data_IF_093528965797
#
_entry.id   IF_093528965797
#
_cell.length_a   1.000
_cell.length_b   1.000
_cell.length_c   1.000
_cell.angle_alpha   90.00
_cell.angle_beta   90.00
_cell.angle_gamma   90.00
#
_symmetry.space_group_name_H-M   'P 1'
#
loop_
_entity.id
_entity.type
_entity.pdbx_description
1 polymer ?
#
# COMPACT_ATOMS: atom_id res chain seq x y z
N UNK A 1 12.91 25.06 -3.17
CA UNK A 1 13.35 24.52 -4.08
C UNK A 1 12.48 24.28 -5.13
N UNK A 2 12.66 24.47 -6.43
CA UNK A 2 11.62 24.60 -7.52
C UNK A 2 11.38 22.51 -7.67
N UNK A 3 10.42 22.29 -8.53
CA UNK A 3 9.98 20.92 -8.72
C UNK A 3 11.29 20.20 -9.21
N UNK A 4 11.85 20.92 -10.33
CA UNK A 4 12.85 20.12 -11.32
C UNK A 4 14.12 19.91 -10.22
N UNK A 5 14.28 20.98 -9.37
CA UNK A 5 15.56 20.65 -8.74
C UNK A 5 16.21 19.90 -7.42
N UNK A 6 14.64 19.40 -7.16
CA UNK A 6 14.14 18.43 -6.62
C UNK A 6 14.00 16.99 -6.97
N UNK A 7 13.58 17.22 -8.11
CA UNK A 7 13.81 15.83 -8.73
C UNK A 7 14.75 15.64 -9.82
N UNK A 8 16.30 16.59 -9.77
CA UNK A 8 17.57 16.15 -10.39
C UNK A 8 18.51 15.49 -9.10
N UNK A 9 17.67 16.62 -8.01
CA UNK A 9 18.32 16.22 -6.37
C UNK A 9 18.18 14.79 -6.10
N UNK A 10 16.82 14.74 -6.49
CA UNK A 10 16.38 13.35 -5.52
C UNK A 10 17.01 11.69 -6.91
N UNK A 11 16.70 12.39 -8.29
CA UNK A 11 18.05 11.23 -8.90
C UNK A 11 19.65 11.23 -8.90
N UNK A 12 19.87 12.56 -8.49
CA UNK A 12 21.46 12.64 -7.86
C UNK A 12 21.76 11.39 -6.68
N UNK A 13 20.96 11.62 -5.79
CA UNK A 13 20.57 10.97 -4.07
C UNK A 13 20.43 9.68 -4.50
N UNK A 14 19.64 9.34 -5.56
CA UNK A 14 19.00 7.84 -5.40
C UNK A 14 20.50 6.94 -6.12
N UNK A 15 20.75 7.67 -7.29
CA UNK A 15 21.98 7.18 -7.61
C UNK A 15 23.23 6.38 -6.44
N UNK A 16 23.58 7.82 -5.34
CA UNK A 16 24.34 7.48 -4.90
C UNK A 16 23.96 6.21 -3.67
N UNK A 17 22.89 6.41 -3.35
CA UNK A 17 22.32 5.55 -2.31
C UNK A 17 22.31 3.98 -2.91
N UNK A 18 21.97 3.61 -3.74
CA UNK A 18 21.83 3.04 -5.30
C UNK A 18 23.47 2.10 -5.25
N UNK A 19 24.63 2.64 -5.24
CA UNK A 19 25.79 2.10 -5.55
C UNK A 19 26.27 1.89 -3.75
N UNK A 20 25.77 2.46 -3.19
CA UNK A 20 26.01 2.63 -1.36
C UNK A 20 25.58 1.54 -0.95
N UNK A 21 24.27 0.88 -0.87
CA UNK A 21 23.37 -0.31 -0.68
C UNK A 21 23.21 -1.03 -1.11
N UNK A 22 23.96 -0.96 -2.54
CA UNK A 22 23.49 -2.09 -3.89
C UNK A 22 21.88 -2.92 -3.88
N UNK A 23 21.21 -1.55 -3.91
CA UNK A 23 19.64 -1.49 -4.37
C UNK A 23 19.92 -1.90 -5.90
N UNK A 24 19.28 -2.98 -6.17
CA UNK A 24 18.84 -3.54 -7.40
C UNK A 24 18.11 -2.54 -8.28
N UNK A 25 17.06 -1.99 -8.16
CA UNK A 25 16.06 -1.84 -8.47
C UNK A 25 16.61 -0.10 -8.87
N UNK A 26 16.39 -0.08 -10.21
CA UNK A 26 16.34 1.70 -10.87
C UNK A 26 15.59 2.53 -9.78
N UNK A 27 14.95 3.77 -9.63
CA UNK A 27 14.36 4.95 -9.57
C UNK A 27 12.51 4.59 -10.05
N UNK A 28 12.85 4.08 -11.34
CA UNK A 28 11.98 3.87 -12.20
C UNK A 28 10.86 3.14 -11.68
N UNK A 29 11.41 1.90 -11.41
CA UNK A 29 10.87 0.91 -10.70
C UNK A 29 10.12 0.93 -9.84
N UNK A 30 11.09 1.90 -8.37
CA UNK A 30 10.33 2.00 -7.11
C UNK A 30 9.16 3.46 -7.56
N UNK A 31 9.04 3.63 -7.87
CA UNK A 31 8.51 5.42 -8.43
C UNK A 31 6.79 4.68 -9.49
N UNK A 32 6.94 3.76 -10.01
CA UNK A 32 6.31 3.11 -10.70
C UNK A 32 4.79 2.45 -9.98
N UNK A 33 5.60 1.53 -8.43
CA UNK A 33 4.90 0.91 -7.70
C UNK A 33 4.74 1.50 -6.49
N UNK A 34 5.47 3.02 -5.90
CA UNK A 34 5.38 3.35 -4.45
C UNK A 34 5.32 5.04 -4.60
N UNK A 35 5.25 5.64 -6.22
CA UNK A 35 4.81 7.09 -6.48
C UNK A 35 6.02 7.62 -5.39
N UNK A 36 6.81 7.48 -5.58
CA UNK A 36 8.20 8.35 -4.97
C UNK A 36 8.50 9.67 -5.36
N UNK A 37 8.75 9.98 -6.49
CA UNK A 37 8.70 11.25 -7.20
C UNK A 37 7.61 11.76 -6.56
N UNK A 38 6.41 11.71 -6.52
CA UNK A 38 5.20 12.50 -6.14
C UNK A 38 5.06 12.67 -4.45
N UNK A 39 6.04 11.71 -3.58
CA UNK A 39 6.13 11.94 -1.81
C UNK A 39 7.10 12.98 -1.81
N UNK A 40 8.32 13.01 -3.22
CA UNK A 40 9.11 13.95 -2.66
C UNK A 40 8.69 15.33 -2.97
N UNK A 41 7.60 15.53 -4.33
CA UNK A 41 7.54 16.67 -4.31
C UNK A 41 6.46 17.20 -3.63
N UNK A 42 5.99 16.35 -2.95
CA UNK A 42 4.71 16.82 -1.62
C UNK A 42 5.31 17.54 -0.65
N UNK A 43 6.25 16.60 -0.19
CA UNK A 43 7.08 17.12 0.64
C UNK A 43 8.42 18.22 0.53
N UNK A 44 8.16 18.90 -0.79
CA UNK A 44 8.44 20.04 -0.67
C UNK A 44 10.90 19.67 -1.09
N UNK A 45 10.83 18.39 -0.54
CA UNK A 45 12.19 18.28 -0.42
C UNK A 45 12.58 16.73 -0.81
N UNK A 46 14.12 16.08 -0.96
CA UNK A 46 14.63 15.44 -0.89
C UNK A 46 15.48 14.89 0.60
N UNK A 47 14.86 13.49 1.22
CA UNK A 47 14.86 13.66 2.15
C UNK A 47 16.41 12.95 2.54
N UNK A 48 16.67 13.57 4.55
CA UNK A 48 18.72 13.27 4.01
C UNK A 48 18.83 11.91 4.40
N UNK A 49 18.15 11.10 5.18
CA UNK A 49 18.25 9.53 4.81
C UNK A 49 17.46 8.87 3.37
N UNK A 50 17.84 9.14 2.46
CA UNK A 50 17.07 8.61 1.33
C UNK A 50 16.89 7.35 1.65
N UNK A 51 18.09 6.16 1.62
CA UNK A 51 17.63 4.51 1.58
C UNK A 51 16.51 4.33 2.64
N UNK A 52 16.44 5.04 3.68
CA UNK A 52 15.63 4.61 4.85
C UNK A 52 14.17 5.19 4.98
N UNK A 53 13.88 6.45 3.81
CA UNK A 53 13.16 6.71 3.28
C UNK A 53 12.29 5.59 2.62
N UNK A 54 13.06 5.56 1.33
CA UNK A 54 12.75 4.31 0.32
C UNK A 54 11.75 3.54 1.00
N UNK A 55 13.18 2.21 1.88
CA UNK A 55 12.19 1.35 2.69
C UNK A 55 10.96 1.81 3.41
N UNK A 56 10.88 2.90 3.99
CA UNK A 56 9.56 3.75 4.65
C UNK A 56 8.48 3.40 3.68
N UNK A 57 8.82 4.21 2.63
CA UNK A 57 8.04 4.20 1.60
C UNK A 57 7.15 3.56 0.78
N UNK A 58 8.28 2.38 0.69
CA UNK A 58 7.53 0.90 0.31
C UNK A 58 6.59 -0.05 1.50
N UNK A 59 7.05 0.34 2.92
CA UNK A 59 6.33 -0.50 3.78
C UNK A 59 4.99 0.27 3.79
N UNK A 60 4.96 1.63 3.88
CA UNK A 60 4.11 2.14 4.25
C UNK A 60 3.00 2.20 3.28
N UNK A 61 3.05 2.12 1.75
CA UNK A 61 2.32 1.51 0.61
C UNK A 61 1.55 -0.06 1.04
N UNK A 62 2.40 -0.79 1.99
CA UNK A 62 1.72 -2.00 2.39
C UNK A 62 1.08 -2.15 3.24
N UNK A 63 1.63 -1.40 4.30
CA UNK A 63 0.33 -0.79 5.67
C UNK A 63 -0.55 -0.72 5.42
N UNK A 64 -0.73 0.61 4.32
CA UNK A 64 -2.53 0.90 3.41
C UNK A 64 -3.18 -0.68 3.27
N UNK A 65 -2.27 -1.35 2.31
CA UNK A 65 -2.60 -2.94 2.18
C UNK A 65 -3.42 -3.73 3.26
N UNK A 66 -2.29 -4.06 4.35
CA UNK A 66 -2.36 -4.64 5.36
C UNK A 66 -3.27 -3.84 6.15
N UNK A 67 -3.96 -2.93 6.29
CA UNK A 67 -4.91 -2.12 7.20
C UNK A 67 -6.25 -2.57 6.32
N UNK A 68 -6.42 -2.52 5.10
CA UNK A 68 -7.24 -3.27 4.16
C UNK A 68 -7.78 -4.45 4.53
N UNK A 69 -6.67 -5.14 4.42
CA UNK A 69 -7.10 -6.77 4.58
C UNK A 69 -7.61 -7.29 5.85
N UNK A 70 -7.09 -6.55 6.71
CA UNK A 70 -7.38 -6.82 8.27
C UNK A 70 -9.03 -6.12 8.33
N UNK A 71 -9.45 -5.85 7.81
CA UNK A 71 -10.92 -5.60 7.66
C UNK A 71 -11.61 -5.85 7.04
N UNK A 72 -11.16 -6.82 6.18
CA UNK A 72 -11.74 -8.24 5.47
C UNK A 72 -12.16 -9.40 6.47
N UNK A 73 -11.50 -9.39 7.35
CA UNK A 73 -11.23 -10.60 8.70
C UNK A 73 -11.39 -10.45 9.74
N UNK A 74 -11.28 -9.24 9.87
CA UNK A 74 -11.93 -8.47 11.46
C UNK A 74 -12.74 -7.30 11.63
N UNK A 75 -13.81 -7.12 11.09
CA UNK A 75 -13.90 -6.28 10.67
C UNK A 75 -14.76 -4.90 11.94
N UNK A 76 -14.32 -3.63 11.34
CA UNK A 76 -14.85 -2.82 12.69
C UNK A 76 -16.52 -2.69 12.69
N UNK A 77 -17.02 -3.16 14.03
CA UNK A 77 -18.53 -2.70 14.10
C UNK A 77 -19.15 -1.53 13.79
N UNK A 78 -18.32 -0.17 13.81
CA UNK A 78 -18.78 0.83 13.39
C UNK A 78 -18.65 1.40 11.56
N UNK A 79 -18.47 0.47 11.35
CA UNK A 79 -18.13 0.42 10.00
C UNK A 79 -18.68 -0.55 9.35
N UNK A 80 -19.72 -0.19 8.79
CA UNK A 80 -21.11 -0.94 7.90
C UNK A 80 -20.31 -1.44 6.33
N UNK A 81 -19.27 -0.96 5.73
CA UNK A 81 -18.65 -0.74 4.62
C UNK A 81 -18.23 -2.11 4.89
N UNK A 82 -17.29 -2.68 6.33
CA UNK A 82 -16.28 -3.63 6.65
C UNK A 82 -17.10 -4.51 6.64
N UNK A 83 -17.99 -4.59 7.70
CA UNK A 83 -18.40 -5.66 7.77
C UNK A 83 -19.00 -6.37 6.21
N UNK A 84 -19.96 -5.13 5.37
CA UNK A 84 -20.53 -5.90 4.41
C UNK A 84 -19.38 -6.66 3.61
N UNK A 85 -18.02 -6.36 3.58
CA UNK A 85 -17.17 -7.01 2.69
C UNK A 85 -16.96 -8.23 3.27
N UNK A 86 -16.81 -7.82 4.29
CA UNK A 86 -16.08 -9.34 5.30
C UNK A 86 -17.35 -10.24 5.28
N UNK A 87 -18.32 -10.19 5.23
CA UNK A 87 -19.07 -11.26 4.73
C UNK A 87 -19.25 -12.01 3.03
N UNK A 88 -18.72 -11.41 2.51
CA UNK A 88 -18.70 -12.75 1.34
C UNK A 88 -17.65 -13.43 1.18
N UNK A 89 -16.71 -13.36 2.27
CA UNK A 89 -15.47 -14.16 2.33
C UNK A 89 -15.71 -15.26 3.72
N UNK A 90 -15.31 -16.82 3.04
CA UNK A 90 -15.53 -17.79 3.74
C UNK A 90 -13.68 -17.64 4.33
N UNK A 91 -14.25 -18.71 5.65
CA UNK A 91 -12.51 -18.94 6.52
C UNK A 91 -11.81 -18.92 5.09
N UNK A 92 -11.83 -20.05 4.18
CA UNK A 92 -10.73 -20.76 3.56
C UNK A 92 -10.18 -19.30 3.07
N UNK A 93 -11.10 -17.78 2.68
CA UNK A 93 -10.52 -16.93 2.01
C UNK A 93 -10.27 -16.10 3.09
N UNK A 94 -10.44 -16.15 3.86
CA UNK A 94 -9.36 -15.68 5.16
C UNK A 94 -8.37 -16.24 5.83
N UNK A 95 -8.15 -17.52 5.59
CA UNK A 95 -6.69 -18.36 5.59
C UNK A 95 -5.37 -17.68 4.68
N UNK A 96 -6.25 -17.66 3.40
CA UNK A 96 -5.51 -16.98 2.17
C UNK A 96 -4.92 -15.45 2.48
N UNK A 97 -6.18 -14.38 3.20
CA UNK A 97 -5.81 -13.23 3.56
C UNK A 97 -5.17 -13.03 5.01
N UNK A 98 -5.26 -14.03 5.61
CA UNK A 98 -4.21 -13.88 7.11
C UNK A 98 -2.73 -14.00 6.05
N UNK A 99 -2.46 -14.90 5.34
CA UNK A 99 -0.52 -15.91 4.57
C UNK A 99 -0.56 -14.12 3.86
N UNK A 100 -1.07 -13.46 3.44
CA UNK A 100 -0.94 -11.97 2.43
C UNK A 100 -0.01 -11.13 3.84
N UNK A 101 -1.34 -11.38 4.80
CA UNK A 101 -0.80 -10.42 5.52
C UNK A 101 0.63 -10.40 6.76
N UNK A 102 0.23 -11.58 6.74
CA UNK A 102 1.97 -12.54 7.51
C UNK A 102 3.01 -11.72 6.27
N UNK A 103 3.00 -12.21 5.01
CA UNK A 103 4.28 -11.15 4.24
C UNK A 103 4.50 -9.73 4.36
N UNK A 104 3.37 -9.26 4.45
CA UNK A 104 3.48 -7.18 4.67
C UNK A 104 3.98 -7.13 6.49
N UNK A 105 3.38 -8.00 7.50
CA UNK A 105 4.11 -7.90 8.79
C UNK A 105 5.52 -8.40 8.82
N UNK A 106 6.26 -9.28 7.84
CA UNK A 106 7.28 -9.47 8.20
C UNK A 106 8.00 -8.61 7.26
N UNK A 107 7.75 -7.64 6.15
CA UNK A 107 8.20 -6.51 5.67
C UNK A 107 8.41 -5.57 6.54
N UNK A 108 7.17 -5.43 7.17
CA UNK A 108 7.05 -4.29 8.70
C UNK A 108 8.35 -4.25 9.48
N UNK A 109 8.03 -5.88 9.88
CA UNK A 109 9.17 -6.21 10.92
C UNK A 109 10.87 -6.44 10.41
N UNK A 110 11.21 -6.10 9.16
CA UNK A 110 12.42 -6.16 8.77
C UNK A 110 12.28 -4.44 8.32
N UNK A 111 11.76 -3.67 7.96
CA UNK A 111 11.66 -2.36 8.51
C UNK A 111 11.65 -1.72 9.66
N UNK A 112 11.58 -2.46 10.88
CA UNK A 112 12.10 -1.68 11.95
C UNK A 112 13.22 -2.87 12.61
N UNK A 113 13.69 -3.43 12.31
CA UNK A 113 15.00 -3.36 12.74
C UNK A 113 16.45 -3.17 12.17
N UNK A 114 15.93 -2.06 10.66
CA UNK A 114 16.91 -0.97 10.23
C UNK A 114 16.99 0.02 11.64
N UNK A 115 16.01 0.43 12.26
CA UNK A 115 16.12 1.37 13.63
C UNK A 115 16.74 0.76 14.84
N UNK A 116 16.38 -0.79 14.89
CA UNK A 116 16.76 -0.91 15.99
C UNK A 116 18.60 -1.69 15.86
N UNK A 117 18.77 -2.48 14.83
CA UNK A 117 19.89 -2.69 14.63
C UNK A 117 21.05 -2.06 14.04
N UNK A 118 20.38 -0.44 13.35
CA UNK A 118 21.50 0.67 13.00
C UNK A 118 22.16 0.13 11.69
N UNK A 119 21.76 -1.19 10.92
CA UNK A 119 22.10 -1.52 9.77
C UNK A 119 21.53 -1.41 8.74
N UNK A 120 22.16 0.02 7.90
CA UNK A 120 21.58 0.98 6.87
C UNK A 120 21.57 -0.61 5.32
N UNK A 121 22.37 -1.31 5.32
CA UNK A 121 21.87 -2.47 4.50
C UNK A 121 20.81 -3.14 4.42
N UNK A 122 20.22 -3.25 5.81
CA UNK A 122 18.52 -3.65 5.30
C UNK A 122 17.65 -3.12 4.57
N UNK A 123 17.94 -1.52 4.49
CA UNK A 123 16.95 -0.21 3.39
C UNK A 123 16.84 -1.13 2.35
N UNK A 124 18.20 -1.85 1.73
CA UNK A 124 17.83 -2.69 0.00
C UNK A 124 17.87 -3.60 0.54
N UNK A 125 17.59 -4.53 1.51
CA UNK A 125 16.89 -5.51 1.37
C UNK A 125 15.24 -5.09 1.32
N UNK A 126 14.94 -4.25 2.28
CA UNK A 126 13.29 -4.08 2.25
C UNK A 126 12.87 -3.33 0.99
N UNK A 127 14.04 -2.59 0.15
CA UNK A 127 12.94 -2.28 -1.06
C UNK A 127 13.52 -3.15 -2.51
N UNK A 128 14.20 -4.05 -2.06
CA UNK A 128 14.22 -5.67 -3.29
C UNK A 128 13.42 -6.43 -2.98
N UNK A 129 13.07 -6.91 -1.20
CA UNK A 129 11.71 -7.84 -0.93
C UNK A 129 10.47 -7.14 -1.58
N UNK A 130 10.10 -5.69 -1.54
CA UNK A 130 9.18 -4.69 -1.63
C UNK A 130 8.35 -5.10 -2.61
N UNK A 131 9.98 -5.03 -3.65
CA UNK A 131 9.42 -5.17 -5.04
C UNK A 131 9.21 -6.20 -5.70
N UNK A 132 9.80 -7.06 -5.18
CA UNK A 132 9.83 -8.81 -5.51
C UNK A 132 8.37 -9.12 -5.17
N UNK A 133 8.03 -8.78 -3.95
CA UNK A 133 6.63 -9.11 -3.58
C UNK A 133 5.17 -9.10 -4.39
N UNK A 134 5.70 -7.86 -4.74
CA UNK A 134 4.38 -7.03 -5.87
C UNK A 134 3.66 -8.28 -6.63
N UNK A 135 4.13 -8.59 -7.67
CA UNK A 135 3.68 -9.62 -8.46
C UNK A 135 2.62 -10.49 -8.17
N UNK A 136 3.19 -11.10 -6.79
CA UNK A 136 2.39 -12.50 -6.57
C UNK A 136 1.00 -11.52 -5.58
N UNK A 137 1.62 -10.14 -4.83
CA UNK A 137 0.54 -9.92 -3.97
C UNK A 137 -0.65 -9.12 -4.26
N UNK A 138 -0.75 -8.40 -5.69
CA UNK A 138 -0.93 -7.43 -6.72
C UNK A 138 -2.04 -8.51 -6.67
N UNK A 139 -1.99 -9.81 -7.88
CA UNK A 139 -2.66 -10.59 -8.28
C UNK A 139 -3.69 -11.42 -7.23
N UNK A 140 -3.50 -11.81 -6.29
CA UNK A 140 -4.13 -11.95 -4.87
C UNK A 140 -5.12 -10.90 -4.81
N UNK A 141 -4.58 -9.60 -4.18
CA UNK A 141 -5.20 -9.31 -3.86
C UNK A 141 -6.37 -8.44 -4.96
N UNK A 142 -6.15 -8.35 -6.29
CA UNK A 142 -7.38 -8.19 -7.66
C UNK A 142 -8.39 -9.17 -7.75
N UNK A 143 -7.67 -10.34 -7.25
CA UNK A 143 -9.33 -11.41 -7.10
C UNK A 143 -10.30 -11.01 -6.24
N UNK A 144 -9.50 -10.90 -4.96
CA UNK A 144 -10.37 -10.44 -3.59
C UNK A 144 -11.02 -8.89 -4.19
N UNK A 145 -10.55 -8.04 -4.35
CA UNK A 145 -11.25 -7.10 -5.26
C UNK A 145 -12.17 -7.14 -5.97
N UNK A 146 -12.30 -7.84 -7.12
CA UNK A 146 -12.77 -8.19 -8.12
C UNK A 146 -14.39 -8.51 -7.41
N UNK A 147 -14.22 -9.60 -6.61
CA UNK A 147 -15.28 -9.77 -5.68
C UNK A 147 -16.14 -9.04 -4.63
N UNK A 148 -15.45 -8.25 -4.54
CA UNK A 148 -15.56 -6.92 -3.41
C UNK A 148 -16.89 -5.96 -4.26
N UNK A 149 -16.04 -5.66 -5.57
CA UNK A 149 -16.12 -4.85 -6.59
C UNK A 149 -17.76 -5.48 -7.17
N UNK A 150 -17.60 -6.32 -7.26
CA UNK A 150 -19.17 -7.30 -8.05
C UNK A 150 -20.39 -7.30 -7.03
N UNK A 151 -19.82 -7.99 -5.17
CA UNK A 151 -20.89 -7.25 -4.72
C UNK A 151 -21.38 -5.91 -4.29
N UNK A 152 -20.48 -4.64 -4.11
CA UNK A 152 -20.80 -3.57 -4.60
C UNK A 152 -22.11 -3.13 -5.50
N UNK A 153 -21.50 -3.46 -7.07
CA UNK A 153 -22.29 -3.45 -8.06
C UNK A 153 -23.54 -4.26 -8.05
N UNK A 154 -23.63 -5.09 -7.44
CA UNK A 154 -25.30 -5.88 -7.56
C UNK A 154 -26.38 -5.44 -6.50
N UNK A 155 -25.45 -4.90 -5.38
CA UNK A 155 -26.20 -3.77 -4.06
C UNK A 155 -26.81 -2.46 -4.74
N UNK A 156 -25.75 -2.05 -5.48
CA UNK A 156 -26.29 -0.78 -6.25
C UNK A 156 -27.69 -0.79 -7.06
N UNK A 157 -27.69 -2.10 -8.00
CA UNK A 157 -28.84 -2.84 -8.84
C UNK A 157 -30.28 -3.03 -7.75
N UNK A 158 -29.78 -3.13 -6.68
CA UNK A 158 -31.27 -4.06 -5.82
C UNK A 158 -31.58 -3.13 -5.12
N UNK A 159 -31.35 -1.59 -4.76
CA UNK A 159 -31.93 -0.85 -4.14
C UNK A 159 -33.00 -0.51 -4.93
N UNK A 160 -34.20 -0.68 -4.49
CA UNK A 160 -36.10 0.14 -4.74
C UNK A 160 -35.71 1.65 -5.09
N UNK A 161 -35.60 2.13 -5.88
CA UNK A 161 -35.73 4.01 -6.02
C UNK A 161 -37.16 4.24 -5.13
N UNK A 162 -36.79 4.66 -3.81
CA UNK A 162 -37.93 4.98 -3.26
C UNK A 162 -38.28 6.18 -3.94
N UNK A 163 -39.39 6.69 -4.45
CA UNK A 163 -39.42 7.78 -5.31
C UNK A 163 -39.62 9.13 -3.76
N UNK A 164 -38.96 10.00 -3.66
CA UNK A 164 -39.18 10.75 -2.69
C UNK A 164 -40.56 11.51 -2.88
N UNK A 165 -41.24 11.32 -1.81
CA UNK A 165 -42.73 11.81 -1.82
C UNK A 165 -42.51 13.21 -1.92
N UNK A 166 -43.39 13.76 -2.96
CA UNK A 166 -43.77 14.71 -3.39
C UNK A 166 -44.08 15.43 -2.50
N UNK A 167 -43.33 16.50 -1.83
CA UNK A 167 -43.78 17.56 -0.94
C UNK A 167 -44.65 18.20 -0.91
N UNK A 168 -45.84 18.13 -0.96
CA UNK A 168 -46.74 18.81 -0.56
C UNK A 168 -47.04 19.81 0.56
N UNK A 169 -46.23 20.50 0.51
CA UNK A 169 -46.02 21.89 1.39
C UNK A 169 -46.92 22.93 0.41
N UNK A 170 -48.72 23.16 0.80
CA UNK A 170 -49.28 23.98 -0.09
C UNK A 170 -49.90 24.66 1.23
#
# INVERSE_FOLDING_TARGET
MEPDQILKKLETDFNKVKKELKIKQSLDELDNLFSVREIVLDKGRVPLDLGRSLASIAVNFYMGWYNYLNGLIMPNPGFIASMNESSIFSEEDKDKIHILMSKLMALSSLNGRITTSKDKKLAAEVIDRAIALWPEFSKEVDELLQRVNAMWEKRSKDQPQKKRPQSHYG
#
